data_IF_796327130973
#
_entry.id   IF_796327130973
#
_cell.length_a   1.000
_cell.length_b   1.000
_cell.length_c   1.000
_cell.angle_alpha   90.00
_cell.angle_beta   90.00
_cell.angle_gamma   90.00
#
_symmetry.space_group_name_H-M   'P 1'
#
loop_
_entity.id
_entity.type
_entity.pdbx_description
1 polymer ?
#
# COMPACT_ATOMS: atom_id res chain seq x y z
N UNK A 1 46.17 -12.88 2.20
CA UNK A 1 45.22 -14.47 2.10
C UNK A 1 44.02 -13.82 2.54
N UNK A 2 43.45 -13.29 3.64
CA UNK A 2 42.75 -13.11 4.30
C UNK A 2 41.78 -12.06 3.18
N UNK A 3 42.57 -11.08 2.43
CA UNK A 3 41.61 -10.34 1.64
C UNK A 3 41.04 -10.93 0.46
N UNK A 4 42.39 -11.81 0.00
CA UNK A 4 41.81 -12.59 -1.57
C UNK A 4 40.25 -13.82 -0.86
N UNK A 5 40.92 -13.83 0.30
CA UNK A 5 39.67 -14.98 0.44
C UNK A 5 37.87 -14.00 0.62
N UNK A 6 38.06 -12.43 1.01
CA UNK A 6 36.94 -12.17 1.23
C UNK A 6 36.34 -11.69 -0.20
N UNK A 7 37.87 -11.53 -1.09
CA UNK A 7 36.81 -10.71 -2.28
C UNK A 7 36.32 -11.89 -3.47
N UNK A 8 37.12 -13.14 -3.03
CA UNK A 8 36.34 -14.19 -3.88
C UNK A 8 34.96 -14.45 -3.36
N UNK A 9 34.92 -14.25 -2.44
CA UNK A 9 33.27 -15.02 -1.37
C UNK A 9 32.48 -14.07 -1.95
N UNK A 10 32.84 -12.53 -1.89
CA UNK A 10 32.01 -11.15 -2.73
C UNK A 10 31.52 -12.20 -3.79
N UNK A 11 32.21 -12.17 -4.55
CA UNK A 11 32.70 -12.04 -6.35
C UNK A 11 31.21 -13.28 -6.84
N UNK A 12 31.86 -14.33 -6.23
CA UNK A 12 30.73 -15.98 -5.95
C UNK A 12 29.53 -15.38 -5.45
N UNK A 13 28.84 -14.85 -4.54
CA UNK A 13 27.98 -14.23 -4.40
C UNK A 13 27.25 -13.25 -4.95
N UNK A 14 28.17 -12.26 -5.71
CA UNK A 14 27.58 -11.75 -6.73
C UNK A 14 26.94 -12.13 -7.93
N UNK A 15 28.12 -12.97 -8.69
CA UNK A 15 27.80 -14.31 -9.63
C UNK A 15 26.23 -15.39 -9.14
N UNK A 16 26.23 -15.48 -8.22
CA UNK A 16 24.95 -16.23 -8.09
C UNK A 16 23.67 -15.52 -8.25
N UNK A 17 23.35 -14.47 -7.31
CA UNK A 17 22.23 -13.38 -7.58
C UNK A 17 22.31 -12.90 -8.41
N UNK A 18 23.01 -12.64 -9.85
CA UNK A 18 23.17 -11.94 -10.90
C UNK A 18 22.25 -13.04 -11.97
N UNK A 19 22.51 -14.82 -11.90
CA UNK A 19 21.39 -15.18 -12.58
C UNK A 19 20.10 -15.59 -12.01
N UNK A 20 19.36 -15.15 -10.85
CA UNK A 20 18.56 -14.98 -10.51
C UNK A 20 17.69 -13.69 -10.95
N UNK A 21 18.27 -12.81 -10.88
CA UNK A 21 18.03 -11.09 -11.14
C UNK A 21 17.79 -11.59 -13.13
N UNK A 22 18.56 -12.03 -14.15
CA UNK A 22 18.33 -12.34 -15.11
C UNK A 22 17.27 -12.98 -15.57
N UNK A 23 16.74 -14.51 -14.43
CA UNK A 23 15.70 -15.03 -14.53
C UNK A 23 14.15 -14.48 -14.81
N UNK A 24 14.64 -13.71 -13.13
CA UNK A 24 13.03 -12.89 -12.98
C UNK A 24 12.80 -11.84 -13.97
N UNK A 25 13.83 -11.62 -15.31
CA UNK A 25 13.53 -10.09 -16.30
C UNK A 25 13.00 -11.40 -16.98
N UNK A 26 13.50 -11.93 -17.43
CA UNK A 26 13.08 -13.02 -18.61
C UNK A 26 11.81 -13.50 -18.39
N UNK A 27 11.05 -14.22 -17.28
CA UNK A 27 10.09 -14.10 -16.84
C UNK A 27 8.81 -13.13 -17.00
N UNK A 28 9.11 -11.87 -16.66
CA UNK A 28 8.47 -10.79 -16.50
C UNK A 28 8.18 -10.19 -18.20
N UNK A 29 9.33 -10.34 -18.91
CA UNK A 29 8.87 -9.95 -20.11
C UNK A 29 8.21 -11.32 -20.87
N UNK A 30 8.46 -11.93 -20.70
CA UNK A 30 7.61 -13.35 -21.04
C UNK A 30 6.17 -13.00 -20.66
N UNK A 31 5.66 -12.91 -19.83
CA UNK A 31 4.04 -12.39 -18.99
C UNK A 31 3.68 -11.18 -19.80
N UNK A 32 4.74 -10.03 -19.70
CA UNK A 32 4.10 -8.86 -20.90
C UNK A 32 3.51 -9.15 -22.25
N UNK A 33 4.30 -9.98 -22.86
CA UNK A 33 4.40 -10.60 -24.21
C UNK A 33 2.72 -11.33 -24.61
N UNK A 34 2.55 -11.77 -23.67
CA UNK A 34 1.42 -12.70 -23.27
C UNK A 34 -0.10 -12.25 -23.28
N UNK A 35 0.15 -11.00 -22.44
CA UNK A 35 -0.38 -9.93 -22.28
C UNK A 35 -1.32 -9.33 -23.38
N UNK A 36 -0.03 -8.67 -24.21
CA UNK A 36 -0.46 -7.46 -25.56
C UNK A 36 -1.02 -8.82 -26.55
N UNK A 37 -0.90 -9.72 -26.80
CA UNK A 37 -0.78 -10.59 -27.89
C UNK A 37 -2.71 -11.12 -27.61
N UNK A 38 -3.07 -10.74 -26.37
CA UNK A 38 -4.26 -11.10 -25.72
C UNK A 38 -5.39 -9.76 -26.09
N UNK A 39 -4.79 -8.38 -26.01
CA UNK A 39 -5.20 -6.91 -25.99
C UNK A 39 -5.14 -7.13 -27.69
N UNK A 40 -5.16 -8.03 -28.45
CA UNK A 40 -5.27 -7.40 -30.10
C UNK A 40 -6.96 -7.43 -30.31
N UNK A 41 -7.91 -7.85 -29.23
CA UNK A 41 -9.58 -7.25 -29.31
C UNK A 41 -9.73 -6.13 -28.12
N UNK A 42 -8.81 -5.23 -27.62
CA UNK A 42 -9.23 -4.09 -26.84
C UNK A 42 -8.07 -3.08 -27.22
N UNK A 43 -7.87 -3.18 -28.67
CA UNK A 43 -7.18 -1.57 -28.80
C UNK A 43 -8.97 -0.98 -29.31
N UNK A 44 -9.28 0.36 -28.49
CA UNK A 44 -10.34 1.22 -28.98
C UNK A 44 -9.90 1.71 -30.53
N UNK A 45 -10.52 1.22 -31.79
CA UNK A 45 -10.76 1.95 -32.63
C UNK A 45 -10.79 3.81 -31.79
N UNK A 46 -10.50 4.77 -32.10
CA UNK A 46 -10.40 5.72 -31.83
C UNK A 46 -11.72 6.14 -32.58
N UNK A 47 -13.13 6.24 -32.22
CA UNK A 47 -14.74 6.33 -32.17
C UNK A 47 -13.70 8.21 -32.17
N UNK A 48 -14.34 9.16 -32.79
CA UNK A 48 -14.35 10.74 -32.72
C UNK A 48 -14.80 10.84 -31.78
N UNK A 49 -16.00 10.32 -30.47
CA UNK A 49 -17.01 10.27 -29.58
C UNK A 49 -16.64 10.21 -28.73
N UNK A 50 -15.82 8.89 -28.66
CA UNK A 50 -15.11 8.06 -27.27
C UNK A 50 -13.96 8.76 -26.38
N UNK A 51 -13.47 10.21 -26.77
CA UNK A 51 -12.78 10.93 -25.90
C UNK A 51 -13.47 11.58 -24.56
N UNK A 52 -14.98 12.00 -25.29
CA UNK A 52 -15.57 13.08 -24.78
C UNK A 52 -15.81 12.16 -23.59
N UNK A 53 -16.31 12.84 -22.11
CA UNK A 53 -16.46 12.69 -20.89
C UNK A 53 -18.04 12.50 -20.89
N UNK A 54 -18.51 10.95 -20.42
CA UNK A 54 -20.11 10.92 -20.66
C UNK A 54 -21.00 12.53 -19.44
N UNK A 55 -21.33 13.25 -20.82
CA UNK A 55 -22.65 13.89 -20.21
C UNK A 55 -23.55 13.84 -21.12
N UNK A 56 -24.86 13.29 -19.89
CA UNK A 56 -26.25 13.20 -20.78
C UNK A 56 -26.95 13.96 -21.64
N UNK A 57 -26.04 14.15 -22.79
CA UNK A 57 -26.51 15.80 -23.55
C UNK A 57 -26.08 16.99 -23.30
N UNK A 58 -25.56 17.17 -22.41
CA UNK A 58 -25.71 18.77 -21.68
C UNK A 58 -24.64 19.25 -22.23
N UNK A 59 -23.96 20.53 -22.37
CA UNK A 59 -23.06 21.50 -22.90
C UNK A 59 -21.79 21.23 -21.45
N UNK A 60 -20.43 20.98 -21.86
CA UNK A 60 -19.66 20.87 -20.75
C UNK A 60 -19.75 22.42 -20.01
N UNK A 61 -20.46 22.48 -18.58
CA UNK A 61 -20.17 23.24 -17.78
C UNK A 61 -18.73 23.06 -17.02
N UNK A 62 -17.57 24.25 -17.65
CA UNK A 62 -16.16 24.53 -17.12
C UNK A 62 -16.26 24.33 -15.60
N UNK A 63 -16.57 23.86 -14.78
CA UNK A 63 -16.68 24.04 -13.62
C UNK A 63 -16.21 22.70 -12.92
N UNK A 64 -15.11 22.50 -13.09
CA UNK A 64 -14.05 21.51 -12.06
C UNK A 64 -13.67 21.95 -11.05
N UNK A 65 -14.60 22.33 -9.96
CA UNK A 65 -14.57 22.62 -8.70
C UNK A 65 -14.81 21.06 -8.21
N UNK A 66 -13.88 20.40 -7.90
CA UNK A 66 -14.11 19.56 -7.21
C UNK A 66 -14.08 19.74 -5.52
N UNK A 67 -14.70 19.77 -4.67
CA UNK A 67 -14.98 20.17 -3.53
C UNK A 67 -14.69 19.17 -2.89
N UNK A 68 -13.72 19.36 -1.83
CA UNK A 68 -12.62 18.32 -1.17
C UNK A 68 -13.59 17.99 -0.08
N UNK A 69 -14.44 16.88 0.06
CA UNK A 69 -14.83 16.34 0.81
C UNK A 69 -14.04 15.90 2.36
N UNK A 70 -13.82 16.58 3.32
CA UNK A 70 -13.33 16.52 4.80
C UNK A 70 -13.40 15.15 5.32
N UNK A 71 -14.40 14.37 4.61
CA UNK A 71 -14.70 13.15 5.57
C UNK A 71 -13.49 12.40 4.52
N UNK A 72 -13.51 11.83 3.44
CA UNK A 72 -11.88 10.98 3.04
C UNK A 72 -11.00 11.05 3.11
N UNK A 73 -10.37 12.55 4.06
CA UNK A 73 -9.00 12.52 4.26
C UNK A 73 -9.17 12.20 6.17
N UNK A 74 -10.62 12.22 6.73
CA UNK A 74 -10.37 11.58 7.88
C UNK A 74 -10.29 10.18 8.48
N UNK A 75 -10.54 9.39 6.81
CA UNK A 75 -10.35 8.12 7.11
C UNK A 75 -9.49 8.07 6.61
N UNK A 76 -8.48 8.55 5.49
CA UNK A 76 -7.10 8.02 5.89
C UNK A 76 -6.07 8.35 6.79
N UNK A 77 -6.98 9.43 7.43
CA UNK A 77 -5.93 9.65 8.70
C UNK A 77 -5.80 9.04 9.57
N UNK A 78 -6.80 8.14 10.25
CA UNK A 78 -7.94 6.96 10.72
C UNK A 78 -6.96 5.93 10.68
N UNK A 79 -7.10 5.41 9.24
CA UNK A 79 -6.27 4.21 8.75
C UNK A 79 -4.47 4.59 9.14
N UNK A 80 -4.08 5.67 8.79
CA UNK A 80 -2.73 6.05 9.19
C UNK A 80 -2.47 5.58 10.20
N UNK A 81 -3.26 6.25 11.54
CA UNK A 81 -3.19 5.87 12.89
C UNK A 81 -3.63 4.97 13.21
N UNK A 82 -4.25 4.06 12.74
CA UNK A 82 -4.38 2.46 13.10
C UNK A 82 -3.08 1.75 12.86
N UNK A 83 -2.63 2.24 11.73
CA UNK A 83 -0.96 1.44 11.30
C UNK A 83 -0.25 1.90 12.07
N UNK A 84 -0.15 2.97 12.62
CA UNK A 84 1.25 3.34 13.67
C UNK A 84 0.90 2.75 15.00
N UNK A 85 -0.58 2.65 15.29
CA UNK A 85 -0.74 1.80 16.51
C UNK A 85 -0.16 0.29 16.54
N UNK A 86 -0.28 -0.34 15.48
CA UNK A 86 -0.06 -1.82 15.53
C UNK A 86 1.31 -1.86 15.37
N UNK A 87 2.13 -0.88 14.71
CA UNK A 87 3.57 -0.88 14.79
C UNK A 87 4.18 -0.90 16.26
N UNK A 88 3.48 0.05 17.25
CA UNK A 88 3.57 0.43 18.53
C UNK A 88 3.43 -1.07 19.06
N UNK A 89 2.75 -1.51 18.87
CA UNK A 89 1.93 -3.15 19.91
C UNK A 89 3.43 -4.48 19.25
N UNK A 90 3.55 -4.34 18.18
CA UNK A 90 4.84 -5.45 17.86
C UNK A 90 5.91 -5.53 18.74
N UNK A 91 6.29 -4.60 19.22
CA UNK A 91 7.52 -5.38 20.63
C UNK A 91 6.99 -5.87 21.50
N UNK A 92 5.24 -5.42 22.15
CA UNK A 92 4.98 -6.32 22.89
C UNK A 92 4.47 -8.41 22.35
N UNK A 93 4.63 -8.25 21.14
CA UNK A 93 4.54 -9.84 20.67
C UNK A 93 5.74 -10.27 20.98
N UNK A 94 7.04 -9.64 20.31
CA UNK A 94 7.75 -10.75 20.93
C UNK A 94 9.02 -10.36 21.83
N UNK A 95 8.46 -9.95 23.31
CA UNK A 95 8.68 -10.33 24.11
C UNK A 95 8.15 -11.54 24.97
N UNK A 96 8.91 -12.31 25.32
CA UNK A 96 9.23 -13.68 26.19
C UNK A 96 9.29 -13.61 27.40
N UNK A 97 8.95 -12.77 27.75
CA UNK A 97 9.23 -12.61 29.30
C UNK A 97 7.94 -11.12 29.57
N UNK A 98 6.67 -11.34 29.71
CA UNK A 98 5.41 -10.49 30.41
C UNK A 98 5.84 -10.42 32.01
N UNK A 99 6.47 -9.30 32.58
CA UNK A 99 5.98 -8.45 33.80
C UNK A 99 4.53 -7.98 33.80
N UNK A 100 3.96 -8.12 34.81
CA UNK A 100 2.73 -7.35 35.29
C UNK A 100 2.68 -6.42 35.10
N UNK A 101 3.47 -5.64 35.09
CA UNK A 101 3.53 -3.88 34.60
C UNK A 101 3.24 -3.69 33.10
N UNK A 102 4.11 -4.51 32.31
CA UNK A 102 4.20 -4.50 30.66
C UNK A 102 3.33 -4.95 30.46
N UNK A 103 2.28 -5.96 30.75
CA UNK A 103 0.78 -6.54 30.76
C UNK A 103 0.03 -5.23 30.98
N UNK A 104 0.22 -4.74 32.37
CA UNK A 104 -0.76 -3.57 32.49
C UNK A 104 -1.08 -2.40 31.21
N UNK A 105 0.54 -1.94 30.90
CA UNK A 105 0.64 -1.18 30.14
C UNK A 105 0.45 -1.39 28.67
N UNK A 106 0.31 -2.80 28.20
CA UNK A 106 -0.31 -2.99 26.97
C UNK A 106 -1.80 -2.49 27.44
N UNK A 107 -2.42 -3.16 27.98
CA UNK A 107 -3.89 -2.92 28.22
C UNK A 107 -4.45 -2.05 28.19
N UNK A 108 -3.29 -0.94 29.25
CA UNK A 108 -4.05 0.84 29.17
C UNK A 108 -3.69 1.26 27.93
N UNK A 109 -2.88 0.81 26.80
CA UNK A 109 -2.72 1.04 25.65
C UNK A 109 -4.12 0.91 24.67
N UNK A 110 -3.89 -0.15 24.69
CA UNK A 110 -5.44 -0.60 23.91
C UNK A 110 -6.28 -0.25 24.90
N UNK A 111 -7.13 0.22 25.62
CA UNK A 111 -7.73 0.61 26.08
C UNK A 111 -7.91 1.99 25.72
N UNK A 112 -7.24 2.85 25.80
CA UNK A 112 -6.62 4.41 25.19
C UNK A 112 -7.48 4.05 23.29
N UNK A 113 -6.81 3.24 22.56
CA UNK A 113 -6.86 3.47 21.56
C UNK A 113 -8.28 3.11 21.28
N UNK A 114 -9.28 2.09 21.91
CA UNK A 114 -10.74 1.61 22.12
C UNK A 114 -11.01 3.27 22.24
N UNK A 115 -10.86 3.76 23.21
CA UNK A 115 -11.45 4.98 23.85
C UNK A 115 -11.57 6.12 22.76
N UNK A 116 -10.14 6.48 22.00
CA UNK A 116 -10.18 7.26 20.30
C UNK A 116 -11.25 6.90 19.47
N UNK A 117 -11.11 5.15 19.41
CA UNK A 117 -11.90 4.99 18.12
C UNK A 117 -13.72 4.92 18.25
N UNK A 118 -14.05 5.11 19.69
CA UNK A 118 -14.99 5.80 20.18
C UNK A 118 -15.32 6.70 20.29
N UNK A 119 -14.94 7.59 20.16
CA UNK A 119 -14.80 9.00 20.14
C UNK A 119 -14.88 9.34 18.69
N UNK A 120 -14.36 8.98 17.61
CA UNK A 120 -14.69 8.87 15.97
C UNK A 120 -15.91 8.65 15.70
N UNK A 121 -16.05 7.79 16.00
CA UNK A 121 -17.47 6.89 16.02
C UNK A 121 -18.62 7.39 16.07
N UNK A 122 -18.37 8.71 17.48
CA UNK A 122 -19.39 9.28 18.54
C UNK A 122 -19.96 10.23 17.49
N UNK A 123 -18.79 11.02 17.04
CA UNK A 123 -18.97 12.07 16.11
C UNK A 123 -19.00 12.12 14.64
N UNK A 124 -20.06 10.62 14.28
CA UNK A 124 -20.24 10.35 13.25
C UNK A 124 -19.46 10.30 11.92
N UNK A 125 -17.93 10.77 11.98
CA UNK A 125 -16.93 10.61 11.29
C UNK A 125 -17.08 9.99 9.56
N UNK A 126 -17.56 8.42 9.83
CA UNK A 126 -17.73 7.90 9.11
C UNK A 126 -19.02 7.77 8.62
N UNK A 127 -19.81 8.57 8.70
CA UNK A 127 -21.09 8.40 8.02
C UNK A 127 -21.73 9.20 6.74
N UNK A 128 -21.48 8.54 5.96
CA UNK A 128 -21.70 8.86 4.65
C UNK A 128 -23.40 8.53 4.19
#
# INVERSE_FOLDING_TARGET
MLYVGIFLLFSLFFFANLQVVILSLMIAIFLLSLGIVNLKGVLPVPFYGGLMKYECGYTEINSYIIFYTMQFFMVALSFLLFDMEIILMLPFLYVNYFSFVSAGLAVLFLGLLMLGLLYEVFLNVFSV
#
